data_IF_507790997258
#
_entry.id   IF_507790997258
#
_cell.length_a   1.000
_cell.length_b   1.000
_cell.length_c   1.000
_cell.angle_alpha   90.00
_cell.angle_beta   90.00
_cell.angle_gamma   90.00
#
_symmetry.space_group_name_H-M   'P 1'
#
loop_
_entity.id
_entity.type
_entity.pdbx_description
1 polymer ?
#
# COMPACT_ATOMS: atom_id res chain seq x y z
N UNK A 1 -2.55 1.80 -6.40
CA UNK A 1 -4.20 1.49 -6.01
C UNK A 1 -4.22 -0.11 -5.82
N UNK A 2 -5.17 -0.51 -4.93
CA UNK A 2 -5.64 -1.74 -4.84
C UNK A 2 -5.52 -2.68 -6.24
N UNK A 3 -5.22 -3.55 -6.52
CA UNK A 3 -5.39 -4.83 -7.33
C UNK A 3 -7.05 -5.04 -7.34
N UNK A 4 -7.75 -5.15 -8.92
CA UNK A 4 -8.65 -5.44 -8.72
C UNK A 4 -8.39 -6.80 -9.27
N UNK A 5 -9.49 -7.08 -8.39
CA UNK A 5 -9.59 -9.10 -8.47
C UNK A 5 -11.15 -9.18 -9.16
N UNK A 6 -10.97 -10.07 -9.93
CA UNK A 6 -12.31 -9.96 -10.52
C UNK A 6 -13.13 -11.48 -10.37
N UNK A 7 -11.73 -12.78 -9.66
CA UNK A 7 -12.23 -13.91 -9.91
C UNK A 7 -12.34 -14.32 -8.27
N UNK A 8 -13.33 -15.07 -7.44
CA UNK A 8 -13.29 -15.55 -6.43
C UNK A 8 -12.55 -16.10 -5.29
N UNK A 9 -12.02 -16.84 -6.89
CA UNK A 9 -10.79 -17.72 -5.81
C UNK A 9 -9.32 -17.04 -5.86
N UNK A 10 -9.18 -16.28 -6.65
CA UNK A 10 -8.21 -15.17 -7.15
C UNK A 10 -7.67 -14.29 -5.14
N UNK A 11 -9.75 -14.17 -4.91
CA UNK A 11 -10.19 -13.80 -3.67
C UNK A 11 -9.75 -14.09 -2.45
N UNK A 12 -9.90 -15.20 -2.06
CA UNK A 12 -9.56 -15.99 -1.37
C UNK A 12 -8.15 -16.04 -1.19
N UNK A 13 -7.34 -16.74 -2.34
CA UNK A 13 -5.80 -16.91 -2.39
C UNK A 13 -5.06 -15.80 -2.23
N UNK A 14 -6.37 -14.14 -2.26
CA UNK A 14 -5.30 -12.85 -1.99
C UNK A 14 -5.25 -12.95 -0.05
N UNK A 15 -6.60 -13.43 0.62
CA UNK A 15 -6.39 -13.41 2.10
C UNK A 15 -5.91 -13.85 2.41
N UNK A 16 -5.04 -15.00 1.95
CA UNK A 16 -4.40 -16.12 2.71
C UNK A 16 -2.57 -15.23 2.77
N UNK A 17 -2.76 -14.67 1.49
CA UNK A 17 -1.64 -14.27 0.75
C UNK A 17 -0.93 -12.95 1.57
N UNK A 18 -1.89 -11.95 1.83
CA UNK A 18 -1.89 -10.35 1.78
C UNK A 18 -0.83 -10.20 3.34
N UNK A 19 -1.45 -10.58 4.07
CA UNK A 19 -0.72 -10.90 5.85
C UNK A 19 0.44 -11.38 5.75
N UNK A 20 0.85 -12.43 5.49
CA UNK A 20 2.31 -13.26 5.44
C UNK A 20 3.46 -11.90 4.42
N UNK A 21 2.58 -11.95 3.08
CA UNK A 21 3.57 -11.00 2.47
C UNK A 21 3.68 -9.71 3.30
N UNK A 22 2.91 -9.06 3.85
CA UNK A 22 3.25 -7.86 4.46
C UNK A 22 4.16 -8.53 5.56
N UNK A 23 4.28 -9.19 6.53
CA UNK A 23 5.13 -9.40 7.69
C UNK A 23 6.38 -9.53 6.64
N UNK A 24 6.10 -10.16 5.66
CA UNK A 24 7.54 -10.73 4.77
C UNK A 24 8.50 -9.32 4.42
N UNK A 25 7.71 -8.72 3.82
CA UNK A 25 8.23 -7.08 3.23
C UNK A 25 9.04 -6.55 4.48
N UNK A 26 7.79 -6.07 5.18
CA UNK A 26 8.66 -5.50 6.78
C UNK A 26 10.06 -5.80 7.10
N UNK A 27 9.57 -7.68 7.27
CA UNK A 27 11.22 -8.12 8.08
C UNK A 27 11.94 -7.91 7.06
N UNK A 28 12.28 -8.04 5.56
CA UNK A 28 13.14 -7.67 5.08
C UNK A 28 13.25 -6.18 4.62
N UNK A 29 12.86 -5.11 4.84
CA UNK A 29 13.21 -3.89 5.03
C UNK A 29 13.66 -3.13 6.22
N UNK A 30 14.11 -4.04 7.14
CA UNK A 30 14.05 -4.18 8.83
C UNK A 30 15.24 -4.39 8.52
N UNK A 31 15.82 -5.59 7.69
CA UNK A 31 17.06 -6.31 7.58
C UNK A 31 17.74 -5.42 6.54
N UNK A 32 17.35 -4.91 5.28
CA UNK A 32 17.91 -3.85 4.13
C UNK A 32 18.23 -2.51 5.23
N UNK A 33 17.66 -1.92 5.96
CA UNK A 33 18.13 -0.37 6.65
C UNK A 33 18.73 -0.65 7.90
N UNK A 34 19.30 -2.10 8.12
CA UNK A 34 20.36 -2.46 9.12
C UNK A 34 21.77 -2.60 8.56
N UNK A 35 21.39 -3.14 6.92
CA UNK A 35 23.07 -2.86 6.16
C UNK A 35 22.95 -1.91 5.21
N UNK A 36 21.77 -0.87 5.43
CA UNK A 36 22.28 -0.03 4.87
C UNK A 36 22.57 1.75 5.63
N UNK A 37 22.65 3.01 4.58
CA UNK A 37 23.08 4.09 5.27
C UNK A 37 21.95 5.06 4.91
N UNK A 38 20.85 4.42 4.76
CA UNK A 38 19.30 4.95 5.15
C UNK A 38 18.84 4.60 6.53
N UNK A 39 17.83 5.44 7.03
CA UNK A 39 17.64 5.17 8.44
C UNK A 39 15.80 5.49 7.95
N UNK A 40 15.20 4.35 8.70
CA UNK A 40 13.69 4.01 8.04
C UNK A 40 12.82 4.42 9.24
N UNK A 41 11.67 5.36 8.75
CA UNK A 41 10.52 5.44 9.75
C UNK A 41 8.63 4.76 8.93
N UNK A 42 8.21 4.52 9.96
CA UNK A 42 7.00 4.13 9.26
C UNK A 42 5.83 4.97 9.31
N UNK A 43 4.85 5.45 8.43
CA UNK A 43 4.12 6.46 8.55
C UNK A 43 2.70 5.94 7.76
N UNK A 44 1.76 6.28 8.91
CA UNK A 44 -0.16 5.94 7.91
C UNK A 44 0.24 7.09 7.28
N UNK A 45 -0.61 6.99 6.28
CA UNK A 45 -0.78 8.35 5.12
C UNK A 45 -1.93 8.30 4.32
N UNK A 46 -2.17 9.63 3.89
CA UNK A 46 -3.91 9.63 3.09
C UNK A 46 -3.44 9.53 1.69
N UNK A 47 -3.63 8.72 1.11
CA UNK A 47 -3.47 8.86 -0.46
C UNK A 47 -4.28 8.78 -1.24
N UNK A 48 -4.35 10.00 -2.24
CA UNK A 48 -5.40 10.72 -2.49
C UNK A 48 -5.37 10.35 -4.08
N UNK A 49 -6.67 9.98 -4.87
CA UNK A 49 -6.74 9.79 -6.58
C UNK A 49 -5.69 10.61 -7.20
N UNK A 50 -5.18 10.55 -8.12
CA UNK A 50 -3.82 11.42 -9.16
C UNK A 50 -4.62 12.45 -9.19
N UNK A 51 -5.54 12.32 -9.87
CA UNK A 51 -6.28 13.87 -9.97
C UNK A 51 -6.92 14.62 -9.16
N UNK A 52 -7.11 14.39 -7.91
CA UNK A 52 -6.93 15.51 -6.88
C UNK A 52 -6.32 16.44 -6.45
N UNK A 53 -7.31 17.67 -6.79
CA UNK A 53 -6.26 19.22 -6.77
C UNK A 53 -6.36 19.00 -5.04
N UNK A 54 -5.49 19.93 -4.75
CA UNK A 54 -5.41 20.56 -3.46
C UNK A 54 -6.16 21.13 -2.45
N UNK A 55 -7.35 22.28 -3.46
CA UNK A 55 -8.75 22.58 -3.15
C UNK A 55 -9.75 21.61 -2.48
N UNK A 56 -9.50 20.63 -3.31
CA UNK A 56 -10.80 19.83 -3.30
C UNK A 56 -10.20 18.62 -2.11
N UNK A 57 -9.27 18.53 -1.65
CA UNK A 57 -8.33 17.93 -0.74
C UNK A 57 -8.90 18.57 0.72
N UNK A 58 -8.57 20.24 0.83
CA UNK A 58 -8.55 20.65 1.97
C UNK A 58 -10.05 20.94 2.01
N UNK A 59 -11.21 21.12 1.23
CA UNK A 59 -12.84 20.73 1.47
C UNK A 59 -12.99 19.56 2.15
N UNK A 60 -12.35 18.29 1.58
CA UNK A 60 -12.70 17.03 1.99
C UNK A 60 -12.53 17.06 3.77
N UNK A 61 -11.17 17.65 4.11
CA UNK A 61 -10.84 17.47 4.89
C UNK A 61 -11.58 18.61 6.24
N UNK A 62 -12.20 19.76 5.48
CA UNK A 62 -12.60 20.85 6.53
C UNK A 62 -13.82 19.92 6.58
N UNK A 63 -14.92 18.98 5.67
CA UNK A 63 -15.89 18.50 5.92
C UNK A 63 -15.98 17.51 6.95
N UNK A 64 -14.56 16.56 6.80
CA UNK A 64 -14.62 15.45 8.19
C UNK A 64 -14.44 16.03 8.90
N UNK A 65 -13.57 17.44 9.20
CA UNK A 65 -13.60 17.84 10.42
C UNK A 65 -15.07 18.47 10.96
N UNK A 66 -15.92 18.94 10.34
CA UNK A 66 -17.22 19.53 10.57
C UNK A 66 -17.78 18.13 11.12
N UNK A 67 -18.22 17.32 10.43
CA UNK A 67 -18.26 16.42 10.97
C UNK A 67 -18.48 15.70 12.56
N UNK A 68 -17.15 16.01 13.24
CA UNK A 68 -17.04 15.47 14.80
C UNK A 68 -17.59 16.11 15.58
N UNK A 69 -18.36 17.76 14.99
CA UNK A 69 -18.72 18.34 15.92
C UNK A 69 -20.52 18.69 15.51
N UNK A 70 -20.85 18.16 14.52
CA UNK A 70 -22.39 18.59 13.70
C UNK A 70 -23.28 17.75 14.35
N UNK A 71 -24.64 18.46 14.22
CA UNK A 71 -25.59 17.60 14.35
C UNK A 71 -25.90 16.49 13.43
N UNK A 72 -27.07 15.66 14.07
CA UNK A 72 -27.78 14.37 13.01
C UNK A 72 -27.99 15.07 11.67
N UNK A 73 -28.71 16.34 11.69
CA UNK A 73 -29.08 16.86 10.43
C UNK A 73 -27.95 17.45 9.21
N UNK A 74 -26.98 18.20 9.83
CA UNK A 74 -25.73 18.71 9.68
C UNK A 74 -24.90 17.51 8.81
N UNK A 75 -24.42 16.92 9.77
CA UNK A 75 -23.93 15.63 9.73
C UNK A 75 -24.04 14.80 7.98
N UNK A 76 -25.86 14.49 7.66
CA UNK A 76 -26.19 13.67 6.53
C UNK A 76 -26.11 14.64 5.74
N UNK A 77 -26.26 16.20 5.55
CA UNK A 77 -25.95 16.76 4.42
C UNK A 77 -24.43 16.62 4.03
N UNK A 78 -23.32 17.04 5.13
CA UNK A 78 -21.87 16.58 5.11
C UNK A 78 -21.85 15.06 4.26
N UNK A 79 -22.13 14.07 4.91
CA UNK A 79 -22.19 12.69 4.19
C UNK A 79 -22.61 12.93 2.58
N UNK A 80 -24.01 13.21 2.47
CA UNK A 80 -24.28 13.98 0.78
C UNK A 80 -23.60 14.50 0.18
N UNK A 81 -22.64 15.76 0.42
CA UNK A 81 -21.30 15.91 -0.42
C UNK A 81 -19.76 15.36 -0.25
N UNK A 82 -19.80 14.32 0.84
CA UNK A 82 -18.45 13.72 0.51
C UNK A 82 -18.60 12.53 -0.20
N UNK A 83 -19.73 11.80 -0.36
CA UNK A 83 -20.17 10.73 -1.29
C UNK A 83 -20.25 10.96 -2.52
N UNK A 84 -20.00 12.30 -2.84
CA UNK A 84 -19.70 12.66 -4.54
C UNK A 84 -17.85 13.28 -4.93
N UNK A 85 -17.37 13.67 -3.41
CA UNK A 85 -15.59 14.03 -3.75
C UNK A 85 -15.18 13.13 -3.47
N UNK A 86 -13.77 12.82 -4.29
CA UNK A 86 -12.78 11.52 -4.07
C UNK A 86 -12.34 11.80 -2.86
N UNK A 87 -12.40 10.24 -2.23
CA UNK A 87 -11.87 9.90 -0.87
C UNK A 87 -10.92 9.65 -0.76
N UNK A 88 -9.89 9.96 -0.01
CA UNK A 88 -8.44 9.60 0.38
C UNK A 88 -8.71 7.79 0.98
N UNK A 89 -7.76 6.80 0.26
CA UNK A 89 -7.54 5.98 1.75
C UNK A 89 -6.51 6.11 2.02
N UNK A 90 -6.60 4.79 3.48
CA UNK A 90 -5.43 4.80 4.47
C UNK A 90 -3.96 4.21 3.24
N UNK A 91 -3.18 4.82 3.80
CA UNK A 91 -1.90 3.97 2.77
C UNK A 91 -0.50 3.81 3.95
N UNK A 92 0.47 2.96 3.64
CA UNK A 92 1.18 2.64 4.52
C UNK A 92 2.57 2.83 4.22
N UNK A 93 3.71 4.00 4.41
CA UNK A 93 4.71 4.12 3.56
C UNK A 93 5.99 4.55 4.57
N UNK A 94 7.04 3.64 4.11
CA UNK A 94 8.40 3.69 4.90
C UNK A 94 9.00 4.97 3.99
N UNK A 95 8.88 6.19 5.16
CA UNK A 95 9.91 6.95 4.80
C UNK A 95 11.33 6.80 5.24
N UNK A 96 12.46 7.02 3.94
CA UNK A 96 13.94 6.80 4.43
C UNK A 96 14.62 8.17 4.51
N UNK A 97 15.68 8.85 5.02
CA UNK A 97 16.08 9.47 5.48
C UNK A 97 17.95 9.12 4.94
N UNK A 98 18.62 9.90 4.35
CA UNK A 98 20.00 9.99 4.31
C UNK A 98 20.73 11.12 3.76
N UNK A 99 21.00 11.62 5.27
CA UNK A 99 22.02 13.17 4.96
C UNK A 99 20.86 13.77 4.71
N UNK A 100 20.92 14.49 3.40
CA UNK A 100 20.10 15.69 2.52
C UNK A 100 19.56 15.15 1.66
N UNK A 101 19.11 13.91 1.64
CA UNK A 101 18.35 12.99 0.61
C UNK A 101 16.74 12.29 1.24
N UNK A 102 15.48 12.62 0.97
CA UNK A 102 14.41 11.74 1.28
C UNK A 102 14.24 10.67 0.15
N UNK A 103 13.41 9.81 0.37
CA UNK A 103 12.96 9.12 -0.37
C UNK A 103 11.22 8.20 0.60
N UNK A 104 10.58 7.85 -0.55
CA UNK A 104 9.56 7.35 0.33
C UNK A 104 8.95 5.78 -0.36
N UNK A 105 8.59 4.37 0.53
CA UNK A 105 8.02 3.12 -0.52
C UNK A 105 6.74 3.49 -0.05
N UNK A 106 5.99 2.97 -1.07
CA UNK A 106 4.77 2.20 -0.44
C UNK A 106 4.86 0.96 -0.32
N UNK A 107 4.05 0.47 1.09
CA UNK A 107 4.11 -0.91 1.41
C UNK A 107 3.63 -1.57 0.65
N UNK A 108 2.57 -1.25 0.38
CA UNK A 108 1.29 -1.95 -0.10
C UNK A 108 1.36 -2.22 -1.86
N UNK A 109 2.00 -1.03 -2.25
CA UNK A 109 2.59 -1.43 -3.52
C UNK A 109 3.19 -2.42 -3.62
N UNK A 110 4.48 -2.38 -3.42
CA UNK A 110 5.55 -3.56 -2.57
C UNK A 110 4.93 -4.62 -2.40
N UNK A 111 3.79 -5.05 -1.47
CA UNK A 111 3.00 -6.17 -1.26
C UNK A 111 2.13 -6.72 -2.67
N UNK A 112 1.47 -5.80 -3.35
CA UNK A 112 0.81 -6.28 -4.52
C UNK A 112 1.97 -6.49 -5.33
N UNK A 113 3.08 -6.54 -5.88
CA UNK A 113 4.50 -6.59 -6.33
C UNK A 113 4.48 -8.35 -6.30
N UNK A 114 4.25 -8.54 -4.77
CA UNK A 114 4.81 -9.82 -4.20
C UNK A 114 3.39 -10.08 -4.59
N UNK A 115 2.77 -10.33 -4.01
CA UNK A 115 1.31 -10.66 -4.50
C UNK A 115 1.09 -11.42 -5.87
N UNK A 116 0.94 -10.33 -6.43
CA UNK A 116 0.23 -10.64 -7.97
C UNK A 116 1.32 -10.78 -9.31
N UNK A 117 1.09 -11.69 -10.29
CA UNK A 117 1.70 -11.39 -11.20
C UNK A 117 1.52 -10.26 -12.49
N UNK A 118 3.16 -9.37 -12.87
CA UNK A 118 3.09 -8.68 -13.62
C UNK A 118 1.77 -7.50 -13.03
N UNK A 119 2.15 -6.83 -11.42
CA UNK A 119 1.29 -6.04 -11.41
C UNK A 119 1.68 -4.85 -11.43
N UNK A 120 1.04 -3.93 -12.28
CA UNK A 120 0.69 -2.71 -12.09
C UNK A 120 -0.72 -1.87 -11.90
N UNK A 121 -1.03 -0.70 -11.34
CA UNK A 121 -2.09 -0.25 -10.92
C UNK A 121 -2.85 0.10 -12.22
N UNK A 122 -3.10 -0.05 -13.56
CA UNK A 122 -3.77 0.29 -13.93
C UNK A 122 -4.23 -0.75 -14.80
N UNK A 123 -3.88 -2.09 -14.39
CA UNK A 123 -4.93 -3.41 -15.01
C UNK A 123 -6.22 -2.94 -14.52
N UNK A 124 -6.72 -4.09 -15.16
CA UNK A 124 -8.08 -3.88 -14.87
C UNK A 124 -8.40 -5.42 -13.99
N UNK A 125 -7.39 -5.79 -14.33
CA UNK A 125 -7.67 -7.63 -13.26
C UNK A 125 -6.08 -7.65 -13.11
N UNK A 126 -5.89 -8.08 -11.48
CA UNK A 126 -4.79 -8.69 -11.15
C UNK A 126 -4.87 -10.23 -11.11
N UNK A 127 -4.06 -10.98 -11.73
CA UNK A 127 -3.61 -12.34 -11.35
C UNK A 127 -2.66 -12.42 -10.38
N UNK A 128 -3.21 -13.21 -9.26
CA UNK A 128 -2.42 -14.11 -7.97
C UNK A 128 -1.09 -14.68 -8.62
N UNK A 129 -0.14 -14.49 -8.08
CA UNK A 129 0.80 -15.79 -8.00
C UNK A 129 0.77 -16.61 -7.42
N UNK A 130 0.32 -18.00 -7.70
CA UNK A 130 -0.03 -19.00 -7.38
C UNK A 130 0.93 -19.97 -6.82
N UNK A 131 2.57 -19.38 -7.39
CA UNK A 131 3.35 -20.01 -6.93
C UNK A 131 3.66 -19.83 -5.84
N UNK A 132 3.52 -19.10 -4.95
CA UNK A 132 3.76 -18.33 -3.51
C UNK A 132 2.48 -19.37 -2.59
N UNK A 133 1.65 -20.62 -3.18
CA UNK A 133 0.46 -21.85 -2.73
C UNK A 133 1.36 -22.72 -2.93
N UNK A 134 1.26 -23.75 -1.86
CA UNK A 134 2.05 -25.05 -1.95
C UNK A 134 0.46 -25.96 -2.40
N UNK A 135 0.88 -27.10 -2.48
CA UNK A 135 -0.39 -28.17 -2.98
C UNK A 135 -1.07 -28.51 -1.76
N UNK A 136 -1.05 -28.04 -0.86
CA UNK A 136 -2.29 -28.16 0.31
C UNK A 136 -2.99 -26.47 0.58
N UNK A 137 -2.83 -25.55 -0.47
CA UNK A 137 -3.46 -24.46 -0.60
C UNK A 137 -3.22 -23.62 0.65
N UNK A 138 -1.98 -23.82 1.48
CA UNK A 138 -1.14 -23.25 2.39
C UNK A 138 0.00 -22.15 1.79
N UNK A 139 0.74 -20.98 2.54
CA UNK A 139 1.60 -20.29 2.16
C UNK A 139 2.91 -21.25 1.58
N UNK A 140 3.36 -20.81 0.91
CA UNK A 140 4.76 -21.47 0.51
C UNK A 140 6.04 -20.12 1.00
N UNK A 141 6.01 -20.33 2.34
CA UNK A 141 7.18 -19.34 3.39
C UNK A 141 8.35 -18.93 2.72
N UNK A 142 8.86 -20.26 2.02
CA UNK A 142 10.49 -19.92 1.30
C UNK A 142 10.50 -19.24 0.42
N UNK A 143 9.12 -19.21 -0.64
CA UNK A 143 9.33 -18.75 -1.90
C UNK A 143 8.67 -17.35 -1.50
N UNK A 144 7.71 -17.10 -0.73
CA UNK A 144 7.33 -15.79 -0.32
C UNK A 144 8.19 -14.86 0.30
N UNK A 145 9.54 -15.66 1.23
CA UNK A 145 10.43 -14.76 1.54
C UNK A 145 11.77 -14.98 0.72
N UNK A 146 11.80 -15.17 -0.65
CA UNK A 146 12.96 -14.92 -1.27
C UNK A 146 12.42 -13.99 -2.21
N UNK A 147 10.76 -13.98 -2.81
CA UNK A 147 10.26 -13.22 -3.61
C UNK A 147 10.43 -11.74 -2.89
N UNK A 148 10.05 -11.71 -1.85
CA UNK A 148 9.98 -10.65 -0.76
C UNK A 148 11.27 -9.44 -0.90
N UNK A 149 11.97 -10.67 -0.43
CA UNK A 149 13.83 -10.07 -0.47
C UNK A 149 13.82 -9.38 -1.66
N UNK A 150 14.14 -10.46 -2.89
CA UNK A 150 14.16 -9.75 -4.15
C UNK A 150 13.66 -8.19 -4.53
N UNK A 151 12.45 -8.03 -4.17
CA UNK A 151 11.47 -7.08 -4.37
C UNK A 151 12.02 -5.46 -3.56
N UNK A 152 11.97 -5.94 -2.02
CA UNK A 152 12.78 -4.80 -1.26
C UNK A 152 14.20 -4.94 -1.57
N UNK A 153 15.19 -5.50 -1.91
CA UNK A 153 16.51 -4.70 -2.31
C UNK A 153 16.25 -4.13 -3.87
N UNK A 154 15.40 -4.64 -4.54
CA UNK A 154 15.21 -4.20 -5.86
C UNK A 154 14.61 -2.34 -5.52
N UNK A 155 13.59 -2.65 -4.48
CA UNK A 155 13.54 -1.33 -4.03
C UNK A 155 14.28 0.05 -3.34
N UNK A 156 15.26 -0.55 -2.44
CA UNK A 156 16.18 -0.08 -2.23
C UNK A 156 17.64 0.17 -3.25
N UNK A 157 17.51 -0.70 -4.36
CA UNK A 157 18.71 -0.06 -5.28
C UNK A 157 17.86 0.93 -6.52
N UNK A 158 16.80 1.40 -6.25
CA UNK A 158 16.29 2.48 -7.29
C UNK A 158 16.14 3.92 -6.16
N UNK A 159 16.60 3.69 -4.88
CA UNK A 159 17.06 5.04 -4.17
C UNK A 159 18.32 5.87 -4.84
N UNK A 160 18.26 6.83 -4.59
CA UNK A 160 19.27 7.99 -5.42
C UNK A 160 20.34 7.43 -4.32
N UNK A 161 21.67 7.60 -5.55
CA UNK A 161 22.98 7.31 -5.07
C UNK A 161 23.07 8.46 -4.48
N UNK A 162 24.61 8.38 -3.28
CA UNK A 162 24.80 9.63 -2.55
C UNK A 162 26.58 10.06 -2.95
#
# INVERSE_FOLDING_TARGET
MPPKITNPVAWQQAEILMQPAFIRVIDNIRKQLDESSWTGTYHDVLIWPPSTTDEIKALVTELLQAMETATPEEADEIRGTLARLPMPHPGYHLRLQRQQQEASIDLWELCYEVCFLEYTPQKESADIDTSLIDEFGEVDWLRLDAKSKELVEQAFAKLPEG
#
